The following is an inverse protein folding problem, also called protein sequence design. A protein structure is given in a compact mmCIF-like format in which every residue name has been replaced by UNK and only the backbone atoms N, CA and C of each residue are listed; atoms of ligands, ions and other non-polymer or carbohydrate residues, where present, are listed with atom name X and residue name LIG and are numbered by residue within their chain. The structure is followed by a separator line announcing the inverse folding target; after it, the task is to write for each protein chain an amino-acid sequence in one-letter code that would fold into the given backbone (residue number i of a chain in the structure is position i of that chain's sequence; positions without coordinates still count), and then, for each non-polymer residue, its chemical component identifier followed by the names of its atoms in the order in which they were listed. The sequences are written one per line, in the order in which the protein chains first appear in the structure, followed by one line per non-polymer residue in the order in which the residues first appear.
data_IF_732562388928
#
_entry.id   IF_732562388928
#
_cell.length_a   1.000
_cell.length_b   1.000
_cell.length_c   1.000
_cell.angle_alpha   90.00
_cell.angle_beta   90.00
_cell.angle_gamma   90.00
#
_symmetry.space_group_name_H-M   'P 1'
#
loop_
_entity.id
_entity.type
_entity.pdbx_description
1 polymer ?
#
# COMPACT_ATOMS: atom_id res chain seq x y z
N UNK A 1 -2.64 -9.02 25.44
CA UNK A 1 -3.04 -9.68 23.72
C UNK A 1 -2.72 -11.05 24.08
N UNK A 2 -3.52 -12.18 23.21
CA UNK A 2 -3.50 -13.40 23.23
C UNK A 2 -1.98 -13.71 22.56
N UNK A 3 -1.00 -14.14 23.50
CA UNK A 3 0.38 -14.18 23.16
C UNK A 3 0.51 -15.36 22.17
N UNK A 4 -0.18 -16.01 21.35
CA UNK A 4 -0.13 -16.94 20.45
C UNK A 4 -0.11 -15.48 19.19
N UNK A 5 -1.53 -14.97 19.45
CA UNK A 5 -1.12 -13.62 18.55
C UNK A 5 -0.38 -12.49 18.36
N UNK A 6 0.41 -12.48 19.47
CA UNK A 6 1.46 -11.43 19.47
C UNK A 6 2.64 -12.26 18.66
N UNK A 7 2.75 -13.40 18.95
CA UNK A 7 3.86 -14.03 18.50
C UNK A 7 3.96 -14.27 16.97
N UNK A 8 2.33 -14.52 16.75
CA UNK A 8 2.13 -14.59 14.98
C UNK A 8 2.55 -13.03 14.47
N UNK A 9 2.31 -12.02 14.75
CA UNK A 9 2.80 -10.28 14.42
C UNK A 9 3.95 -10.45 14.23
N UNK A 10 4.41 -11.03 15.49
CA UNK A 10 5.78 -10.51 15.99
C UNK A 10 6.99 -11.51 14.29
N UNK A 11 6.23 -12.81 14.15
CA UNK A 11 6.34 -13.32 13.04
C UNK A 11 6.70 -12.99 11.61
N UNK A 12 5.69 -11.72 11.42
CA UNK A 12 5.62 -11.39 10.00
C UNK A 12 6.39 -10.31 10.51
N UNK A 13 6.99 -9.55 11.20
CA UNK A 13 7.98 -8.50 11.07
C UNK A 13 9.65 -9.40 11.24
N UNK A 14 9.41 -9.85 11.62
CA UNK A 14 10.57 -11.02 12.14
C UNK A 14 11.01 -11.06 10.45
N UNK A 15 10.20 -11.93 9.61
CA UNK A 15 9.84 -11.97 8.33
C UNK A 15 10.34 -11.22 7.76
N UNK A 16 10.20 -9.93 7.54
CA UNK A 16 10.33 -8.74 6.95
C UNK A 16 11.35 -8.28 7.07
N UNK A 17 12.16 -8.55 8.25
CA UNK A 17 13.56 -8.21 8.49
C UNK A 17 14.35 -9.45 8.42
N UNK A 18 14.58 -10.35 8.02
CA UNK A 18 15.07 -11.68 7.41
C UNK A 18 15.00 -10.98 5.64
N UNK A 19 13.87 -9.96 5.02
CA UNK A 19 14.08 -9.59 3.79
C UNK A 19 14.89 -8.71 3.57
N UNK A 20 14.39 -7.81 4.59
CA UNK A 20 15.01 -6.32 4.19
C UNK A 20 15.02 -5.51 5.62
N UNK A 21 16.12 -5.74 6.16
CA UNK A 21 16.46 -5.48 7.51
C UNK A 21 16.55 -3.57 7.72
N UNK A 22 17.00 -3.21 6.54
CA UNK A 22 16.62 -1.66 6.89
C UNK A 22 15.03 -1.51 6.29
N UNK A 23 14.58 -1.62 6.14
CA UNK A 23 13.16 -1.56 5.50
C UNK A 23 12.55 -2.21 7.31
N UNK A 24 12.35 -2.78 7.94
CA UNK A 24 12.50 -3.50 9.12
C UNK A 24 12.78 -2.45 10.34
N UNK A 25 13.93 -1.99 10.08
CA UNK A 25 14.34 -0.58 10.66
C UNK A 25 13.41 0.47 10.66
N UNK A 26 13.28 0.93 9.89
CA UNK A 26 11.98 1.93 8.93
C UNK A 26 10.78 1.84 9.40
N UNK A 27 10.28 0.67 9.22
CA UNK A 27 9.18 0.03 9.82
C UNK A 27 9.26 0.20 11.54
N UNK A 28 10.12 0.29 12.16
CA UNK A 28 10.16 0.44 13.64
C UNK A 28 10.77 1.37 14.22
N UNK A 29 10.66 2.53 12.88
CA UNK A 29 10.61 3.86 13.32
C UNK A 29 9.61 4.54 13.19
N UNK A 30 9.31 4.53 12.33
CA UNK A 30 7.97 4.99 11.67
C UNK A 30 6.66 4.58 12.36
N UNK A 31 6.19 3.09 12.71
CA UNK A 31 5.11 2.94 12.89
C UNK A 31 5.92 2.04 14.76
N UNK A 32 5.05 2.97 15.55
CA UNK A 32 5.11 2.91 16.76
C UNK A 32 3.74 2.13 17.87
N UNK A 33 2.95 1.82 16.75
CA UNK A 33 2.10 1.34 17.66
C UNK A 33 1.07 -0.18 16.39
N UNK A 34 1.01 -1.19 17.24
CA UNK A 34 0.26 -2.19 15.80
C UNK A 34 -0.73 -2.84 16.60
N UNK A 35 -1.57 -2.32 16.65
CA UNK A 35 -2.94 -2.88 16.95
C UNK A 35 -3.50 -3.91 16.08
N UNK A 36 -4.40 -4.69 17.31
CA UNK A 36 -4.91 -6.04 15.94
C UNK A 36 -6.05 -6.34 16.64
N UNK A 37 -7.51 -6.32 16.42
CA UNK A 37 -8.92 -6.81 16.76
C UNK A 37 -8.82 -8.49 16.68
N UNK A 38 -9.50 -8.89 17.57
CA UNK A 38 -9.77 -10.92 17.23
C UNK A 38 -10.09 -10.79 16.13
N UNK A 39 -9.84 -12.30 15.30
CA UNK A 39 -10.17 -12.23 14.15
C UNK A 39 -11.20 -12.01 13.16
N UNK A 40 -11.31 -11.39 12.11
CA UNK A 40 -12.05 -10.38 12.06
C UNK A 40 -12.58 -11.09 10.78
N UNK A 41 -14.45 -10.86 10.70
CA UNK A 41 -15.27 -11.52 9.32
C UNK A 41 -14.78 -10.97 8.20
N UNK A 42 -14.06 -9.43 8.24
CA UNK A 42 -13.29 -8.87 7.45
C UNK A 42 -11.61 -8.75 7.46
N UNK A 43 -11.01 -9.55 7.35
CA UNK A 43 -9.45 -9.38 7.11
C UNK A 43 -9.12 -7.84 6.44
N UNK A 44 -8.09 -7.13 7.09
CA UNK A 44 -7.56 -6.37 6.47
C UNK A 44 -6.53 -5.76 7.35
N UNK A 45 -5.74 -4.58 6.39
CA UNK A 45 -5.05 -3.87 7.68
C UNK A 45 -5.50 -2.24 7.17
N UNK A 46 -4.62 -1.41 8.40
CA UNK A 46 -5.71 0.14 7.94
C UNK A 46 -4.63 1.19 8.98
N UNK A 47 -3.93 2.00 8.05
CA UNK A 47 -3.08 3.19 8.82
C UNK A 47 -4.83 4.47 8.02
N UNK A 48 -4.14 5.29 9.45
CA UNK A 48 -5.13 6.56 9.24
C UNK A 48 -4.26 7.66 9.22
N UNK A 49 -4.52 8.99 8.36
CA UNK A 49 -4.04 10.21 8.70
C UNK A 49 -4.00 10.68 9.92
N UNK A 50 -5.07 10.34 10.84
CA UNK A 50 -5.40 11.29 11.85
C UNK A 50 -4.46 10.44 13.01
N UNK A 51 -3.92 9.35 13.03
CA UNK A 51 -2.73 8.86 13.79
C UNK A 51 -1.63 7.91 13.14
N UNK A 52 -0.77 9.09 12.62
CA UNK A 52 0.38 8.36 11.49
C UNK A 52 1.20 7.86 13.00
N UNK A 53 1.73 6.50 12.30
CA UNK A 53 2.35 5.53 12.98
C UNK A 53 1.82 4.75 13.67
N UNK A 54 0.54 4.66 13.70
CA UNK A 54 0.05 3.16 14.42
C UNK A 54 -0.88 2.41 13.14
N UNK A 55 -1.02 1.32 13.63
CA UNK A 55 -1.50 0.37 12.25
C UNK A 55 -2.17 -0.63 12.87
N UNK A 56 -2.96 -1.05 12.14
CA UNK A 56 -4.19 -1.77 12.45
C UNK A 56 -4.12 -3.01 11.63
N UNK A 57 -4.10 -4.51 12.36
CA UNK A 57 -3.53 -5.34 11.26
C UNK A 57 -5.04 -6.21 12.23
N UNK A 58 -5.67 -6.73 11.34
CA UNK A 58 -7.02 -7.67 11.38
C UNK A 58 -6.84 -8.83 10.36
N UNK A 59 -5.80 -9.77 10.98
CA UNK A 59 -5.54 -10.96 10.02
C UNK A 59 -6.85 -12.23 10.02
N UNK A 60 -6.85 -13.08 8.55
CA UNK A 60 -7.65 -13.96 8.85
C UNK A 60 -6.88 -14.79 9.86
N UNK A 61 -7.68 -15.98 10.21
CA UNK A 61 -7.28 -17.37 10.30
C UNK A 61 -6.22 -18.06 9.22
N UNK A 62 -6.31 -18.44 8.02
CA UNK A 62 -5.65 -18.45 6.89
C UNK A 62 -4.22 -17.73 6.59
N UNK A 63 -4.33 -16.91 7.74
CA UNK A 63 -2.85 -15.77 6.96
C UNK A 63 -1.42 -17.15 7.43
N UNK A 64 -0.29 -16.09 6.60
CA UNK A 64 0.44 -16.70 6.90
C UNK A 64 1.49 -15.12 7.23
N UNK A 65 2.66 -15.62 7.85
CA UNK A 65 3.89 -14.74 7.88
C UNK A 65 4.03 -14.05 6.48
N UNK A 66 4.03 -14.25 5.68
CA UNK A 66 3.98 -13.47 4.17
C UNK A 66 2.81 -12.76 4.15
N UNK A 67 1.54 -13.03 4.28
CA UNK A 67 0.67 -12.22 3.77
C UNK A 67 0.72 -11.01 5.27
N UNK A 68 1.13 -11.02 6.25
CA UNK A 68 1.40 -10.04 7.69
C UNK A 68 2.58 -9.20 6.84
N UNK A 69 3.31 -9.97 6.35
CA UNK A 69 4.23 -9.36 5.36
C UNK A 69 4.02 -8.32 4.90
N UNK A 70 3.45 -8.83 3.88
CA UNK A 70 2.60 -7.77 3.24
C UNK A 70 1.69 -7.02 3.18
N UNK A 71 0.33 -7.22 4.51
CA UNK A 71 0.00 -5.99 5.56
C UNK A 71 0.99 -4.87 5.98
N UNK A 72 2.16 -5.36 6.36
CA UNK A 72 3.46 -4.15 7.11
C UNK A 72 3.84 -3.60 5.73
N UNK A 73 4.05 -4.01 4.93
CA UNK A 73 4.79 -3.09 3.89
C UNK A 73 3.30 -2.04 3.20
N UNK A 74 2.12 -2.74 2.94
CA UNK A 74 1.15 -1.94 2.60
C UNK A 74 1.25 -0.72 3.68
N UNK A 75 0.83 -0.83 4.96
CA UNK A 75 0.84 -0.04 6.11
C UNK A 75 1.69 1.01 6.16
N UNK A 76 3.18 0.84 5.87
CA UNK A 76 4.30 1.21 6.12
C UNK A 76 4.43 2.48 4.68
N UNK A 77 4.33 1.61 3.31
CA UNK A 77 3.76 2.63 2.56
C UNK A 77 2.67 3.45 2.89
N UNK A 78 1.75 3.37 3.67
CA UNK A 78 0.72 4.86 3.41
C UNK A 78 1.32 5.66 4.29
N UNK A 79 1.68 4.62 5.68
CA UNK A 79 2.72 5.49 6.45
C UNK A 79 3.49 7.10 6.28
N UNK A 80 4.44 6.49 5.16
CA UNK A 80 5.67 6.96 5.02
C UNK A 80 5.22 8.08 3.71
N UNK A 81 3.85 7.75 3.06
CA UNK A 81 3.67 8.56 1.63
C UNK A 81 2.85 10.03 2.62
N UNK A 82 2.11 9.53 3.85
CA UNK A 82 1.58 10.60 4.31
C UNK A 82 2.51 11.63 5.10
N UNK A 83 3.62 10.86 5.70
CA UNK A 83 4.59 11.84 6.23
C UNK A 83 5.25 13.13 4.97
N UNK A 84 5.40 11.80 3.66
CA UNK A 84 5.92 12.94 2.58
C UNK A 84 4.94 14.05 2.34
N UNK A 85 3.57 13.85 2.59
CA UNK A 85 2.41 14.65 2.25
C UNK A 85 2.33 15.79 2.94
N UNK A 86 2.61 15.84 4.71
CA UNK A 86 2.70 16.72 5.39
C UNK A 86 4.08 17.27 4.95
N UNK A 87 5.08 17.12 4.85
CA UNK A 87 6.52 17.15 4.25
C UNK A 87 6.39 18.69 3.27
N UNK A 88 5.65 18.09 2.22
CA UNK A 88 5.63 18.25 0.35
C UNK A 88 4.48 19.10 0.39
N UNK A 89 3.56 18.92 0.75
CA UNK A 89 2.28 19.25 0.26
C UNK A 89 1.58 18.91 -0.99
N UNK A 90 1.87 17.31 -0.93
CA UNK A 90 0.91 16.62 -2.22
C UNK A 90 -0.47 17.06 -3.05
N UNK A 91 -1.30 17.64 -2.18
CA UNK A 91 -2.64 18.22 -2.44
C UNK A 91 -2.82 19.35 -2.42
N UNK A 92 -2.59 20.81 -2.98
CA UNK A 92 -2.75 21.85 -3.05
C UNK A 92 -4.26 22.33 -2.32
N UNK A 93 -5.15 21.84 -3.00
CA UNK A 93 -6.44 22.00 -2.83
C UNK A 93 -7.02 20.60 -2.00
N UNK A 94 -6.68 20.36 -0.71
CA UNK A 94 -7.56 19.15 0.06
C UNK A 94 -8.66 18.81 -0.20
N UNK A 95 -9.47 20.03 -0.13
CA UNK A 95 -10.57 20.06 -0.18
C UNK A 95 -11.71 19.80 -0.93
N UNK A 96 -10.77 19.93 -2.37
CA UNK A 96 -11.77 19.08 -3.33
C UNK A 96 -11.61 18.19 -3.91
N UNK A 97 -10.61 16.80 -2.90
CA UNK A 97 -10.71 16.03 -3.37
C UNK A 97 -12.33 15.12 -3.27
N UNK A 98 -12.52 14.90 -1.97
CA UNK A 98 -14.29 14.23 -2.07
C UNK A 98 -14.86 15.40 -2.79
N UNK A 99 -14.63 15.91 -3.78
CA UNK A 99 -16.04 15.87 -4.57
C UNK A 99 -16.04 14.84 -5.86
N UNK A 100 -17.37 14.70 -6.00
CA UNK A 100 -17.56 13.36 -7.10
C UNK A 100 -17.02 13.57 -8.39
N UNK A 101 -16.78 14.66 -9.10
CA UNK A 101 -16.30 15.04 -10.53
C UNK A 101 -14.54 14.84 -10.47
N UNK A 102 -13.84 14.80 -9.59
CA UNK A 102 -12.61 14.24 -8.65
C UNK A 102 -12.34 12.93 -8.72
N UNK A 103 -12.84 12.27 -8.26
CA UNK A 103 -13.10 10.66 -7.99
C UNK A 103 -12.51 9.64 -8.96
N UNK A 104 -11.77 8.75 -8.42
CA UNK A 104 -10.28 8.39 -9.49
C UNK A 104 -10.58 6.38 -9.11
N UNK A 105 -10.61 5.75 -10.12
CA UNK A 105 -10.72 4.12 -9.69
C UNK A 105 -9.48 4.28 -8.77
N UNK A 106 -9.59 3.04 -7.73
CA UNK A 106 -8.32 2.50 -7.02
C UNK A 106 -7.51 1.43 -7.62
N UNK A 107 -6.49 1.22 -7.37
CA UNK A 107 -5.54 0.17 -7.80
C UNK A 107 -5.45 -1.17 -7.14
N UNK A 108 -6.33 -1.15 -5.97
CA UNK A 108 -6.33 -1.91 -5.19
C UNK A 108 -8.01 -2.36 -5.26
N UNK A 109 -8.83 -0.85 -4.72
CA UNK A 109 -10.45 -1.85 -4.83
C UNK A 109 -10.87 -1.52 -6.12
N UNK A 110 -12.10 -2.04 -6.56
CA UNK A 110 -12.62 -1.85 -7.92
C UNK A 110 -13.70 -0.91 -7.69
N UNK A 111 -13.59 0.22 -7.01
CA UNK A 111 -14.50 0.83 -6.87
C UNK A 111 -13.48 2.62 -7.19
N UNK A 112 -14.54 3.12 -7.42
CA UNK A 112 -13.71 4.64 -7.83
C UNK A 112 -13.77 5.05 -6.07
N UNK A 113 -12.22 6.13 -5.91
CA UNK A 113 -12.07 6.82 -4.47
C UNK A 113 -11.55 8.41 -4.71
N UNK A 114 -11.23 9.14 -3.68
CA UNK A 114 -10.49 10.14 -3.58
C UNK A 114 -9.37 9.98 -4.38
N UNK A 115 -8.73 11.02 -4.90
CA UNK A 115 -7.35 11.04 -5.27
C UNK A 115 -6.55 10.74 -4.36
N UNK A 116 -6.41 11.53 -3.04
CA UNK A 116 -6.02 10.65 -2.12
C UNK A 116 -5.34 9.20 -1.82
N UNK A 117 -6.61 8.46 -1.88
CA UNK A 117 -6.96 7.08 -1.61
C UNK A 117 -6.27 6.31 -2.29
N UNK A 118 -6.63 6.42 -4.24
CA UNK A 118 -5.63 6.28 -5.18
C UNK A 118 -4.63 6.09 -5.31
N UNK A 119 -4.23 7.90 -5.23
CA UNK A 119 -2.36 7.61 -5.13
C UNK A 119 -1.58 7.02 -4.44
N UNK A 120 -2.41 7.10 -2.77
CA UNK A 120 -2.04 6.20 -1.94
C UNK A 120 -2.05 4.22 -2.35
N UNK A 121 -2.75 3.87 -3.16
CA UNK A 121 -2.98 2.53 -3.33
C UNK A 121 -2.20 2.38 -5.11
N UNK A 122 -1.98 3.41 -5.42
CA UNK A 122 -0.44 3.10 -6.73
C UNK A 122 1.16 3.20 -6.05
N UNK A 123 1.06 3.81 -5.23
CA UNK A 123 2.69 3.57 -4.18
C UNK A 123 2.40 2.03 -3.75
N UNK A 124 1.15 1.67 -2.46
CA UNK A 124 1.31 0.80 -2.25
C UNK A 124 1.58 -0.56 -3.56
N UNK A 125 0.51 -0.32 -4.31
CA UNK A 125 0.97 -1.55 -5.15
C UNK A 125 2.16 -2.01 -5.97
N UNK A 126 2.86 -0.81 -6.34
CA UNK A 126 4.46 -0.55 -6.45
C UNK A 126 5.29 -1.28 -5.35
N UNK A 127 5.03 -0.98 -4.58
CA UNK A 127 6.12 -1.88 -3.22
C UNK A 127 5.52 -3.36 -2.84
N UNK A 128 4.36 -3.51 -3.40
CA UNK A 128 3.95 -5.06 -2.96
C UNK A 128 4.41 -5.99 -4.33
N UNK A 129 4.50 -5.51 -5.30
CA UNK A 129 5.17 -5.79 -6.54
C UNK A 129 6.57 -5.88 -6.29
N UNK A 130 7.38 -5.30 -5.98
CA UNK A 130 8.43 -5.15 -5.96
C UNK A 130 8.75 -6.36 -4.38
N UNK A 131 8.22 -6.32 -3.24
CA UNK A 131 8.35 -6.91 -2.30
C UNK A 131 8.58 -8.67 -3.05
N UNK A 132 7.31 -8.96 -3.36
CA UNK A 132 7.38 -10.19 -4.77
C UNK A 132 7.94 -10.56 -5.63
N UNK A 133 8.41 -9.87 -6.04
CA UNK A 133 9.30 -9.46 -7.06
C UNK A 133 10.89 -10.33 -6.28
N UNK A 134 11.40 -9.73 -5.54
CA UNK A 134 12.23 -9.89 -4.89
C UNK A 134 12.32 -11.31 -3.58
N UNK A 135 11.17 -11.45 -2.96
CA UNK A 135 11.33 -11.83 -1.92
C UNK A 135 10.20 -13.18 -2.08
N UNK A 136 9.19 -13.07 -2.41
CA UNK A 136 8.04 -14.28 -2.71
C UNK A 136 7.66 -14.99 -3.67
N UNK A 137 8.20 -13.99 -5.07
CA UNK A 137 7.41 -14.50 -6.39
C UNK A 137 6.04 -14.02 -6.69
N UNK A 138 5.64 -14.15 -8.14
CA UNK A 138 4.82 -13.89 -8.28
C UNK A 138 3.33 -14.28 -8.52
N UNK A 139 3.84 -15.53 -7.98
CA UNK A 139 3.01 -16.50 -7.92
C UNK A 139 2.23 -17.36 -6.72
N UNK A 140 2.63 -16.67 -5.99
CA UNK A 140 2.17 -16.75 -4.22
C UNK A 140 0.87 -16.46 -4.30
N UNK A 141 -0.32 -16.83 -3.62
CA UNK A 141 -1.46 -16.42 -3.57
C UNK A 141 -1.67 -16.10 -1.62
N UNK A 142 -1.63 -14.31 -1.67
CA UNK A 142 -1.68 -13.66 -1.03
C UNK A 142 -3.15 -13.44 -0.72
N UNK A 143 -3.89 -13.50 0.53
CA UNK A 143 -4.75 -13.53 1.25
C UNK A 143 -5.57 -12.26 1.15
N UNK A 144 -4.55 -10.78 1.11
CA UNK A 144 -5.02 -9.68 1.54
C UNK A 144 -5.44 -9.02 0.13
N UNK A 145 -3.96 -9.15 -0.89
CA UNK A 145 -4.31 -8.32 -2.04
C UNK A 145 -4.29 -9.00 -3.41
N UNK A 146 -4.64 -8.89 -4.77
CA UNK A 146 -4.89 -9.34 -5.63
C UNK A 146 -3.37 -10.08 -6.42
N UNK A 147 -3.09 -11.34 -7.16
CA UNK A 147 -2.32 -11.57 -8.23
C UNK A 147 -1.50 -10.68 -8.82
N UNK A 148 -0.47 -10.63 -8.70
CA UNK A 148 0.24 -9.26 -9.14
C UNK A 148 0.63 -8.69 -10.30
N UNK A 149 -0.26 -9.62 -11.51
CA UNK A 149 -0.46 -9.14 -12.62
C UNK A 149 -1.67 -8.14 -12.28
N UNK A 150 -2.94 -8.35 -11.65
CA UNK A 150 -4.19 -7.93 -11.78
C UNK A 150 -3.85 -6.43 -11.15
N UNK A 151 -2.61 -6.80 -9.68
CA UNK A 151 -2.58 -5.14 -8.76
C UNK A 151 -1.49 -4.71 -10.00
N UNK A 152 -0.94 -4.53 -10.70
CA UNK A 152 -0.32 -4.11 -12.18
C UNK A 152 -1.13 -3.29 -12.31
N UNK A 153 -2.01 -4.12 -13.06
CA UNK A 153 -2.89 -3.29 -14.30
C UNK A 153 -3.73 -2.53 -13.91
N UNK A 154 -4.19 -2.69 -12.77
CA UNK A 154 -5.24 -2.42 -11.43
C UNK A 154 -4.65 -0.44 -11.27
N UNK A 155 -3.14 -0.59 -11.01
CA UNK A 155 -2.45 0.85 -10.60
C UNK A 155 -2.04 1.25 -11.64
N UNK A 156 -1.59 0.75 -12.84
CA UNK A 156 -1.15 1.49 -14.36
C UNK A 156 -2.29 2.09 -14.60
N UNK A 157 -3.75 1.48 -14.51
CA UNK A 157 -5.01 1.85 -15.33
C UNK A 157 -5.21 3.45 -13.92
N UNK A 158 -5.14 3.13 -13.00
CA UNK A 158 -5.43 4.04 -11.34
C UNK A 158 -4.22 5.35 -12.04
N UNK A 159 -3.28 5.17 -12.22
CA UNK A 159 -2.47 6.49 -12.82
C UNK A 159 -2.74 6.85 -13.65
N UNK A 160 -2.76 6.41 -14.91
CA UNK A 160 -3.62 6.55 -16.08
C UNK A 160 -4.57 7.67 -16.01
N UNK A 161 -5.55 7.24 -14.81
CA UNK A 161 -7.00 8.06 -15.03
C UNK A 161 -6.31 9.33 -14.10
N UNK A 162 -5.46 9.31 -12.87
CA UNK A 162 -5.06 10.58 -12.23
C UNK A 162 -4.11 11.29 -13.61
N UNK A 163 -3.54 10.92 -14.15
CA UNK A 163 -2.62 11.88 -15.48
C UNK A 163 -3.08 12.47 -15.75
N UNK A 164 -4.50 11.50 -16.41
CA UNK A 164 -5.68 12.53 -17.79
C UNK A 164 -6.47 13.28 -16.89
N UNK A 165 -6.63 13.43 -15.30
CA UNK A 165 -7.41 14.38 -14.98
C UNK A 165 -7.03 15.96 -15.00
N UNK A 166 -8.73 16.88 -16.17
CA UNK A 166 -8.19 18.44 -16.81
C UNK A 166 -7.75 19.05 -15.73
N UNK A 167 -8.45 18.90 -14.59
CA UNK A 167 -7.03 19.53 -13.13
C UNK A 167 -6.57 18.96 -12.50
N UNK A 168 -5.68 18.00 -12.65
CA UNK A 168 -4.47 17.38 -12.05
C UNK A 168 -3.71 18.58 -11.53
N UNK A 169 -2.96 19.31 -12.47
CA UNK A 169 -2.00 20.53 -11.88
C UNK A 169 -2.74 21.53 -11.01
N UNK A 170 -3.92 21.72 -10.93
CA UNK A 170 -4.39 22.16 -9.52
C UNK A 170 -4.41 21.12 -8.11
N UNK A 171 -5.17 19.87 -8.22
CA UNK A 171 -5.06 18.68 -7.42
C UNK A 171 -3.44 18.43 -6.99
N UNK A 172 -2.93 17.90 -7.94
CA UNK A 172 -1.67 17.31 -7.61
C UNK A 172 -0.66 18.18 -7.67
N UNK A 173 0.30 18.47 -6.26
CA UNK A 173 1.35 18.90 -5.99
C UNK A 173 2.55 18.58 -6.95
N UNK A 174 3.52 19.27 -6.84
CA UNK A 174 4.97 19.13 -7.96
C UNK A 174 5.42 17.37 -7.53
N UNK A 175 5.57 17.77 -5.46
CA UNK A 175 6.66 16.22 -5.25
C UNK A 175 5.28 14.67 -5.39
N UNK A 176 4.22 14.98 -5.70
CA UNK A 176 3.34 13.90 -6.15
C UNK A 176 3.48 13.54 -7.24
N UNK A 177 3.08 14.56 -8.16
CA UNK A 177 3.43 14.25 -9.80
C UNK A 177 4.84 13.65 -9.50
N UNK A 178 6.26 14.21 -9.87
CA UNK A 178 7.16 13.45 -9.31
C UNK A 178 7.36 11.71 -9.34
N UNK A 179 6.68 11.86 -8.01
CA UNK A 179 7.28 10.08 -7.33
C UNK A 179 5.61 9.07 -8.09
N UNK A 180 4.64 9.80 -8.58
CA UNK A 180 3.63 8.91 -9.53
C UNK A 180 4.75 8.69 -10.88
N UNK A 181 5.40 9.35 -11.53
CA UNK A 181 5.79 9.43 -12.65
C UNK A 181 6.77 8.08 -12.31
N UNK A 182 8.01 8.02 -11.48
CA UNK A 182 8.70 7.42 -11.27
C UNK A 182 7.94 5.92 -10.93
N UNK A 183 6.96 6.25 -9.92
CA UNK A 183 6.27 4.60 -9.69
C UNK A 183 5.33 3.81 -10.94
N UNK A 184 5.51 5.21 -11.90
CA UNK A 184 5.13 4.47 -13.12
C UNK A 184 5.91 3.78 -14.27
N UNK A 185 6.85 4.35 -14.48
CA UNK A 185 8.34 4.11 -15.01
C UNK A 185 8.64 2.52 -14.01
N UNK A 186 8.56 2.49 -12.89
CA UNK A 186 9.46 1.52 -12.35
C UNK A 186 8.26 0.26 -12.12
N UNK A 187 6.86 0.59 -12.34
CA UNK A 187 6.20 -0.56 -12.11
C UNK A 187 5.97 -1.14 -13.70
N UNK A 188 6.53 -0.17 -14.54
CA UNK A 188 6.08 -0.75 -16.53
C UNK A 188 7.09 -1.62 -16.53
N UNK A 189 8.72 -1.35 -15.65
CA UNK A 189 9.91 -2.14 -15.82
C UNK A 189 9.80 -3.44 -15.09
N UNK A 190 9.07 -3.71 -14.23
CA UNK A 190 8.90 -5.14 -13.55
C UNK A 190 8.47 -6.32 -14.16
N UNK A 191 9.30 -7.56 -14.47
CA UNK A 191 8.93 -8.48 -14.77
C UNK A 191 8.03 -9.57 -14.16
N UNK A 192 6.64 -9.77 -14.35
CA UNK A 192 6.34 -10.71 -13.84
C UNK A 192 6.41 -12.14 -14.42
N UNK A 193 6.62 -13.11 -13.60
CA UNK A 193 6.81 -14.52 -14.30
C UNK A 193 5.48 -14.62 -14.49
N UNK A 194 5.84 -16.24 -15.55
CA UNK A 194 4.66 -16.41 -16.24
C UNK A 194 3.20 -16.92 -14.95
N UNK A 195 2.25 -16.77 -15.37
CA UNK A 195 1.23 -17.18 -14.91
C UNK A 195 1.17 -18.68 -14.93
N UNK A 196 1.30 -18.96 -13.54
CA UNK A 196 0.84 -20.29 -12.80
C UNK A 196 -0.45 -21.23 -13.92
N UNK A 197 -0.21 -21.76 -14.55
CA UNK A 197 -1.42 -22.07 -15.18
C UNK A 197 -2.11 -22.93 -14.86
#
# INVERSE_FOLDING_TARGET
MDDKKAAFLEAGLDLLRSYEADLAAVFRLTVTAVFSSRTSETPGSMTSSAAIGAVWISPADSWTPQDLTEAYVHELTHTLVMLDEHRYGHYPHREELDNPVNLVPSAIRREKRTLFASAHSIFVAAELLRLRERHHGHGFDFRLHPASRALRDNALRALDSILTMPNRDRLVGPRLRELLDATGESMRSLRLGPTGS
#
